data_IF_403473792927
#
_entry.id   IF_403473792927
#
_cell.length_a   1.000
_cell.length_b   1.000
_cell.length_c   1.000
_cell.angle_alpha   90.00
_cell.angle_beta   90.00
_cell.angle_gamma   90.00
#
_symmetry.space_group_name_H-M   'P 1'
#
loop_
_entity.id
_entity.type
_entity.pdbx_description
1 polymer ?
#
# COMPACT_ATOMS: atom_id res chain seq x y z
N UNK A 1 -14.11 23.87 11.19
CA UNK A 1 -14.21 22.63 11.82
C UNK A 1 -14.02 21.98 10.51
N UNK A 2 -15.44 22.00 9.53
CA UNK A 2 -15.16 22.24 7.83
C UNK A 2 -13.57 21.84 7.43
N UNK A 3 -13.39 22.54 6.97
CA UNK A 3 -12.15 23.26 6.18
C UNK A 3 -11.15 22.26 6.96
N UNK A 4 -10.87 21.53 8.18
CA UNK A 4 -10.24 21.43 8.95
C UNK A 4 -10.08 19.63 8.68
N UNK A 5 -11.51 19.15 8.71
CA UNK A 5 -11.88 18.03 8.20
C UNK A 5 -11.73 17.28 6.58
N UNK A 6 -11.91 18.54 6.09
CA UNK A 6 -11.59 18.17 4.38
C UNK A 6 -10.40 18.10 4.14
N UNK A 7 -9.49 18.59 4.73
CA UNK A 7 -7.76 18.80 4.86
C UNK A 7 -7.67 17.07 5.11
N UNK A 8 -7.89 16.86 6.42
CA UNK A 8 -8.01 15.08 6.71
C UNK A 8 -8.14 14.43 6.04
N UNK A 9 -9.46 14.85 4.93
CA UNK A 9 -9.34 13.54 4.47
C UNK A 9 -8.95 14.00 2.98
N UNK A 10 -8.72 15.06 2.38
CA UNK A 10 -7.53 14.71 1.38
C UNK A 10 -6.33 14.43 1.92
N UNK A 11 -5.90 14.84 3.04
CA UNK A 11 -4.60 14.01 3.19
C UNK A 11 -4.79 12.54 3.19
N UNK A 12 -5.26 12.05 3.85
CA UNK A 12 -5.92 10.24 3.93
C UNK A 12 -6.09 9.89 2.70
N UNK A 13 -7.07 10.40 1.82
CA UNK A 13 -7.23 10.25 0.24
C UNK A 13 -5.69 9.63 -0.05
N UNK A 14 -5.16 10.94 -0.40
CA UNK A 14 -3.43 10.47 -0.68
C UNK A 14 -2.24 9.87 -0.31
N UNK A 15 -2.28 9.73 1.50
CA UNK A 15 -1.77 8.70 1.80
C UNK A 15 -2.18 7.59 1.37
N UNK A 16 -3.52 7.08 1.56
CA UNK A 16 -4.31 5.81 0.97
C UNK A 16 -3.81 5.45 -0.35
N UNK A 17 -3.71 6.25 -1.23
CA UNK A 17 -3.88 5.97 -2.72
C UNK A 17 -2.03 5.99 -2.96
N UNK A 18 -0.55 6.37 -1.79
CA UNK A 18 0.55 6.39 -2.30
C UNK A 18 0.73 5.50 -1.88
N UNK A 19 0.15 4.82 -0.38
CA UNK A 19 0.05 3.10 0.30
C UNK A 19 0.06 2.31 -0.73
N UNK A 20 -1.12 2.44 -1.32
CA UNK A 20 -1.68 1.06 -2.20
C UNK A 20 -0.76 1.16 -3.29
N UNK A 21 -0.10 2.33 -4.10
CA UNK A 21 -0.01 2.12 -5.12
C UNK A 21 1.65 1.34 -4.62
N UNK A 22 2.31 1.90 -3.88
CA UNK A 22 3.36 0.73 -3.69
C UNK A 22 3.36 -0.01 -3.13
N UNK A 23 2.49 -0.36 -2.41
CA UNK A 23 1.97 -2.01 -2.05
C UNK A 23 1.80 -2.74 -3.74
N UNK A 24 1.48 -2.59 -4.13
CA UNK A 24 1.16 -3.06 -5.58
C UNK A 24 2.47 -2.66 -6.60
N UNK A 25 3.05 -2.18 -6.77
CA UNK A 25 4.57 -1.73 -7.05
C UNK A 25 5.71 -2.82 -6.73
N UNK A 26 5.82 -2.71 -5.51
CA UNK A 26 6.09 -3.57 -4.59
C UNK A 26 5.75 -5.53 -5.08
N UNK A 27 4.40 -5.78 -5.01
CA UNK A 27 4.19 -6.83 -5.38
C UNK A 27 4.57 -7.44 -7.23
N UNK A 28 4.18 -6.31 -7.87
CA UNK A 28 4.52 -6.39 -9.18
C UNK A 28 6.73 -6.72 -8.97
N UNK A 29 7.23 -6.12 -8.51
CA UNK A 29 8.81 -6.28 -8.35
C UNK A 29 9.08 -7.72 -7.67
N UNK A 30 8.62 -7.82 -6.56
CA UNK A 30 9.04 -9.31 -6.30
C UNK A 30 8.30 -10.48 -7.40
N UNK A 31 7.77 -10.30 -8.57
CA UNK A 31 7.89 -11.67 -9.72
C UNK A 31 8.48 -10.88 -10.36
N UNK A 32 8.99 -9.61 -10.69
CA UNK A 32 10.24 -9.23 -11.94
C UNK A 32 11.42 -10.35 -11.83
N UNK A 33 11.51 -10.53 -12.98
CA UNK A 33 12.95 -11.70 -12.72
C UNK A 33 13.68 -11.13 -12.33
N UNK A 34 14.65 -11.36 -11.34
CA UNK A 34 16.00 -10.64 -10.86
C UNK A 34 17.22 -10.40 -11.85
N UNK A 35 17.88 -9.45 -11.64
CA UNK A 35 18.81 -8.91 -12.47
C UNK A 35 20.03 -8.06 -11.86
N UNK A 36 21.37 -8.39 -12.20
CA UNK A 36 22.73 -7.75 -11.81
C UNK A 36 22.97 -8.39 -10.30
N UNK A 37 23.11 -7.72 -9.32
CA UNK A 37 23.43 -8.08 -8.18
C UNK A 37 22.37 -8.26 -7.25
N UNK A 38 21.10 -8.55 -7.17
CA UNK A 38 19.94 -9.13 -6.77
C UNK A 38 20.27 -10.83 -7.04
N UNK A 39 20.65 -11.30 -8.32
CA UNK A 39 20.31 -12.73 -8.81
C UNK A 39 21.44 -13.15 -8.20
N UNK A 40 22.77 -12.74 -8.06
CA UNK A 40 23.92 -13.03 -7.30
C UNK A 40 23.84 -13.64 -5.76
N UNK A 41 23.23 -12.50 -4.98
CA UNK A 41 22.44 -12.52 -3.52
C UNK A 41 21.85 -13.81 -3.79
N UNK A 42 20.35 -13.68 -4.87
CA UNK A 42 19.44 -14.61 -4.48
C UNK A 42 20.80 -16.10 -4.93
N UNK A 43 20.97 -16.37 -5.57
CA UNK A 43 22.10 -17.76 -5.84
C UNK A 43 23.51 -18.52 -4.69
N UNK A 44 23.17 -17.16 -3.71
CA UNK A 44 23.98 -17.37 -1.96
C UNK A 44 23.18 -17.95 -1.42
N UNK A 45 21.26 -18.34 -1.92
CA UNK A 45 20.37 -18.71 -0.79
C UNK A 45 20.09 -19.81 -1.12
N UNK A 46 19.43 -21.12 -0.02
CA UNK A 46 18.81 -21.81 -0.52
C UNK A 46 17.57 -21.90 -0.94
N UNK A 47 17.33 -22.91 -1.55
CA UNK A 47 15.43 -22.56 -2.39
C UNK A 47 14.87 -22.49 -1.75
N UNK A 48 14.65 -23.13 -0.31
CA UNK A 48 14.23 -22.78 1.06
C UNK A 48 13.93 -21.47 1.58
N UNK A 49 14.99 -20.70 1.73
CA UNK A 49 14.85 -19.58 2.24
C UNK A 49 14.21 -18.42 1.18
N UNK A 50 14.93 -18.52 -0.01
CA UNK A 50 14.18 -18.17 -1.02
C UNK A 50 12.44 -18.35 -0.99
N UNK A 51 11.96 -19.18 -1.09
CA UNK A 51 10.55 -19.37 -1.02
C UNK A 51 9.47 -18.62 0.38
N UNK A 52 10.35 -18.75 1.25
CA UNK A 52 9.79 -18.79 2.75
C UNK A 52 10.31 -17.31 2.47
N UNK A 53 11.43 -16.63 2.07
CA UNK A 53 11.51 -14.95 2.00
C UNK A 53 10.47 -14.29 0.96
N UNK A 54 10.07 -14.68 0.43
CA UNK A 54 9.17 -14.38 -1.10
C UNK A 54 7.55 -14.78 -1.11
N UNK A 55 7.26 -15.92 -0.04
CA UNK A 55 5.65 -15.66 0.44
C UNK A 55 5.95 -14.67 1.76
N UNK A 56 6.86 -14.37 2.33
CA UNK A 56 6.71 -13.15 4.01
C UNK A 56 6.54 -12.30 2.61
N UNK A 57 7.30 -11.67 2.10
CA UNK A 57 7.40 -10.53 1.64
C UNK A 57 5.84 -10.22 0.49
N UNK A 58 5.31 -11.56 0.02
CA UNK A 58 4.16 -11.48 -0.81
C UNK A 58 2.80 -11.06 0.34
N UNK A 59 2.89 -11.34 1.55
CA UNK A 59 1.94 -11.40 2.44
C UNK A 59 2.14 -9.98 3.04
N UNK A 60 3.33 -9.24 3.27
CA UNK A 60 3.40 -8.03 3.68
C UNK A 60 3.35 -7.13 2.84
N UNK A 61 3.48 -7.01 1.24
CA UNK A 61 2.97 -6.27 0.61
C UNK A 61 1.63 -6.35 0.27
N UNK A 62 0.99 -7.50 0.08
CA UNK A 62 -0.58 -7.36 0.06
C UNK A 62 -1.45 -7.22 1.27
N UNK A 63 -0.73 -6.72 2.77
CA UNK A 63 -0.83 -6.33 3.72
C UNK A 63 -1.00 -4.30 3.87
N UNK A 64 0.03 -3.97 2.94
CA UNK A 64 0.38 -3.24 2.61
C UNK A 64 -0.69 -2.42 1.43
N UNK A 65 -1.28 -3.30 0.87
CA UNK A 65 -2.23 -2.92 -0.32
C UNK A 65 -3.82 -2.63 0.24
N UNK A 66 -4.10 -3.56 1.28
CA UNK A 66 -5.02 -3.46 1.77
C UNK A 66 -5.69 -2.41 2.86
N UNK A 67 -4.18 -1.89 3.77
CA UNK A 67 -3.83 -1.29 4.37
C UNK A 67 -4.29 0.06 3.67
N UNK A 68 -3.69 0.36 2.76
CA UNK A 68 -3.72 2.06 2.09
C UNK A 68 -5.42 2.00 1.33
N UNK A 69 -5.93 0.96 0.58
CA UNK A 69 -7.53 0.88 0.48
C UNK A 69 -8.22 1.11 1.76
N UNK A 70 -8.10 0.33 3.23
CA UNK A 70 -8.74 0.99 4.01
C UNK A 70 -8.97 2.43 4.58
N UNK A 71 -7.31 2.76 3.97
CA UNK A 71 -7.13 4.49 4.88
C UNK A 71 -7.91 5.36 3.63
N UNK A 72 -8.14 4.68 1.91
CA UNK A 72 -9.28 5.38 1.06
C UNK A 72 -10.30 5.46 1.46
N UNK A 73 -10.94 3.93 2.11
CA UNK A 73 -12.23 3.79 2.37
C UNK A 73 -12.90 4.92 3.44
N UNK A 74 -12.13 5.14 4.33
CA UNK A 74 -12.16 5.97 5.91
C UNK A 74 -12.04 7.44 5.30
N UNK A 75 -11.15 8.01 4.21
CA UNK A 75 -11.11 9.04 3.70
C UNK A 75 -12.53 9.08 2.95
N UNK A 76 -12.95 8.49 2.12
CA UNK A 76 -14.56 8.38 1.51
C UNK A 76 -15.58 8.70 2.17
N UNK A 77 -15.58 8.02 4.06
CA UNK A 77 -16.51 8.13 4.45
C UNK A 77 -16.33 9.52 5.26
N UNK A 78 -15.21 9.86 5.48
CA UNK A 78 -15.27 11.24 5.92
C UNK A 78 -15.43 12.23 5.38
N UNK A 79 -15.16 12.23 3.76
CA UNK A 79 -15.71 12.91 2.70
C UNK A 79 -17.34 13.46 3.03
N UNK A 80 -17.73 12.23 2.75
CA UNK A 80 -19.17 11.99 2.93
C UNK A 80 -19.91 12.42 4.10
N UNK A 81 -19.15 12.17 5.23
CA UNK A 81 -20.07 12.73 6.50
C UNK A 81 -19.58 14.37 6.29
N UNK A 82 -18.37 15.04 5.82
CA UNK A 82 -18.44 16.34 6.27
C UNK A 82 -19.74 17.04 5.34
N UNK A 83 -19.74 16.44 3.70
CA UNK A 83 -20.86 16.69 3.07
C UNK A 83 -22.06 16.84 3.43
N UNK A 84 -22.97 15.81 4.59
CA UNK A 84 -24.02 15.63 5.14
C UNK A 84 -23.70 16.42 5.90
N UNK A 85 -23.27 16.87 7.00
CA UNK A 85 -23.31 17.61 8.03
C UNK A 85 -22.90 19.47 7.68
N UNK A 86 -22.00 20.01 6.28
CA UNK A 86 -22.04 21.07 6.05
C UNK A 86 -22.53 21.09 4.90
N UNK A 87 -23.14 20.62 4.36
CA UNK A 87 -24.37 20.84 3.14
C UNK A 87 -23.41 21.08 1.45
N UNK A 88 -22.06 20.74 1.37
CA UNK A 88 -21.54 20.71 -0.07
C UNK A 88 -21.45 19.48 -0.73
#
# INVERSE_FOLDING_TARGET
MEVALTYISNALFVLGAVVAFFGIFCLVTLNAKPKGKNKEQLEQLSAEQIAKAKKNAKQSFSYMVVVGVVILVISFVLKSFVAKMFGV
#
